data_IF_918210130264
#
_entry.id   IF_918210130264
#
_cell.length_a   1.000
_cell.length_b   1.000
_cell.length_c   1.000
_cell.angle_alpha   90.00
_cell.angle_beta   90.00
_cell.angle_gamma   90.00
#
_symmetry.space_group_name_H-M   'P 1'
#
loop_
_entity.id
_entity.type
_entity.pdbx_description
1 polymer ?
#
# COMPACT_ATOMS: atom_id res chain seq x y z
N UNK A 1 38.84 19.61 -36.97
CA UNK A 1 40.08 20.82 -36.86
C UNK A 1 39.38 21.56 -35.55
N UNK A 2 40.70 21.55 -34.65
CA UNK A 2 40.67 22.56 -33.48
C UNK A 2 39.33 23.94 -33.81
N UNK A 3 38.87 23.44 -32.15
CA UNK A 3 39.63 24.99 -31.15
C UNK A 3 38.89 25.30 -30.07
N UNK A 4 39.62 24.45 -29.29
CA UNK A 4 38.75 24.36 -27.26
C UNK A 4 39.43 26.14 -26.98
N UNK A 5 38.08 26.96 -26.07
CA UNK A 5 38.00 27.70 -25.52
C UNK A 5 38.34 27.37 -23.90
N UNK A 6 39.25 27.58 -23.62
CA UNK A 6 39.73 27.76 -21.70
C UNK A 6 38.77 28.73 -21.21
N UNK A 7 37.94 28.48 -20.75
CA UNK A 7 37.25 29.50 -19.45
C UNK A 7 38.22 29.59 -18.19
N UNK A 8 38.62 30.67 -17.88
CA UNK A 8 39.59 31.23 -16.31
C UNK A 8 38.01 31.66 -15.62
N UNK A 9 38.42 30.88 -14.37
CA UNK A 9 37.35 31.48 -13.30
C UNK A 9 38.59 32.11 -12.06
N UNK A 10 38.19 33.40 -12.13
CA UNK A 10 38.19 34.81 -11.14
C UNK A 10 38.76 34.30 -9.71
N UNK A 11 39.35 33.80 -8.89
CA UNK A 11 39.75 33.90 -7.84
C UNK A 11 39.04 35.12 -7.40
N UNK A 12 38.28 35.45 -6.17
CA UNK A 12 38.16 36.73 -5.52
C UNK A 12 37.99 36.37 -4.17
N UNK A 13 39.33 36.67 -3.44
CA UNK A 13 39.71 36.93 -1.89
C UNK A 13 39.18 37.87 -1.40
N UNK A 14 38.24 37.82 -0.20
CA UNK A 14 38.12 39.07 0.63
C UNK A 14 38.59 38.39 2.22
N UNK A 15 39.53 39.53 2.27
CA UNK A 15 40.06 38.88 3.98
C UNK A 15 39.19 39.28 5.12
N UNK A 16 39.70 38.86 6.34
CA UNK A 16 39.31 39.25 7.68
C UNK A 16 38.66 39.99 8.46
N UNK A 17 37.41 39.77 9.24
CA UNK A 17 37.46 40.08 10.54
C UNK A 17 37.60 38.86 11.98
N UNK A 18 38.70 40.06 12.28
CA UNK A 18 39.05 38.88 13.25
C UNK A 18 38.58 39.36 14.83
N UNK A 19 37.54 38.53 15.44
CA UNK A 19 36.99 38.78 16.55
C UNK A 19 37.40 37.34 17.68
N UNK A 20 38.71 38.07 18.49
CA UNK A 20 38.63 37.06 19.62
C UNK A 20 37.99 37.47 20.54
N UNK A 21 37.44 36.34 21.33
CA UNK A 21 37.65 35.51 22.51
C UNK A 21 37.84 34.10 22.80
N UNK A 22 38.64 33.73 23.65
CA UNK A 22 39.12 32.74 23.74
C UNK A 22 38.37 32.00 25.06
N UNK A 23 37.97 30.55 24.80
CA UNK A 23 36.96 30.31 25.41
C UNK A 23 37.11 28.39 24.71
N UNK A 24 37.74 27.80 25.65
CA UNK A 24 37.58 26.34 25.34
C UNK A 24 36.83 25.44 24.57
N UNK A 25 38.33 24.49 23.96
CA UNK A 25 37.23 23.26 23.66
C UNK A 25 36.79 22.58 24.40
N UNK A 26 35.34 22.57 24.24
CA UNK A 26 34.50 21.10 24.61
C UNK A 26 34.13 20.55 23.34
N UNK A 27 34.77 19.34 23.25
CA UNK A 27 34.06 18.28 22.18
C UNK A 27 33.11 17.68 22.86
N UNK A 28 31.95 18.15 22.10
CA UNK A 28 31.20 17.67 22.77
C UNK A 28 30.41 16.59 21.42
N UNK A 29 30.62 15.32 21.87
CA UNK A 29 30.67 14.14 20.74
C UNK A 29 29.37 13.79 21.11
N UNK A 30 28.21 14.74 21.69
CA UNK A 30 27.11 14.17 21.54
C UNK A 30 26.24 13.61 20.47
N UNK A 31 26.70 12.58 20.19
CA UNK A 31 26.16 11.66 19.09
C UNK A 31 24.58 11.76 19.64
N UNK A 32 23.46 12.23 18.29
CA UNK A 32 21.77 12.35 18.94
C UNK A 32 21.76 11.05 19.68
N UNK A 33 20.98 10.30 20.12
CA UNK A 33 20.94 9.22 20.70
C UNK A 33 19.96 8.67 19.51
N UNK A 34 19.11 9.42 18.85
CA UNK A 34 18.15 9.06 17.50
C UNK A 34 18.71 9.66 16.65
N UNK A 35 18.19 8.87 15.21
CA UNK A 35 18.06 9.66 13.92
C UNK A 35 17.05 10.41 13.68
N UNK A 36 16.76 11.25 12.90
CA UNK A 36 15.86 12.04 12.89
C UNK A 36 15.38 11.97 11.38
N UNK A 37 14.77 11.88 10.26
CA UNK A 37 14.72 12.02 8.54
C UNK A 37 13.17 12.90 9.05
N UNK A 38 12.91 14.28 8.23
CA UNK A 38 12.09 14.88 7.96
C UNK A 38 11.70 14.46 6.08
N UNK A 39 10.37 14.11 5.56
CA UNK A 39 10.14 12.99 4.67
C UNK A 39 9.37 13.81 3.80
N UNK A 40 9.65 14.50 2.63
CA UNK A 40 8.95 15.15 1.50
C UNK A 40 8.08 14.22 0.57
N UNK A 41 7.32 13.42 1.42
CA UNK A 41 5.91 12.62 0.76
C UNK A 41 4.60 13.98 0.02
N UNK A 42 5.04 14.49 -0.16
CA UNK A 42 4.00 15.70 -0.38
C UNK A 42 2.74 15.20 -1.94
N UNK A 43 3.28 14.34 -2.44
CA UNK A 43 2.74 14.15 -3.60
C UNK A 43 1.59 12.80 -2.91
N UNK A 44 0.68 13.00 -4.38
CA UNK A 44 -0.79 12.01 -3.88
C UNK A 44 -0.14 10.67 -4.93
N UNK A 45 0.81 10.50 -5.59
CA UNK A 45 1.09 9.73 -7.04
C UNK A 45 2.59 8.68 -6.83
N UNK A 46 3.53 9.78 -6.46
CA UNK A 46 4.63 8.89 -6.20
C UNK A 46 5.19 8.77 -4.62
N UNK A 47 5.74 8.19 -4.60
CA UNK A 47 6.71 7.37 -2.79
C UNK A 47 7.79 8.04 -3.10
N UNK A 48 7.91 8.57 -1.43
CA UNK A 48 9.67 9.02 -1.12
C UNK A 48 10.22 8.01 -0.85
N UNK A 49 11.24 7.16 -1.24
CA UNK A 49 12.15 5.87 -0.73
C UNK A 49 13.21 6.35 0.44
N UNK A 50 13.58 5.90 1.30
CA UNK A 50 13.87 6.01 2.65
C UNK A 50 15.04 4.96 3.20
N UNK A 51 16.14 5.21 3.38
CA UNK A 51 17.17 4.00 3.58
C UNK A 51 17.28 4.75 4.88
N UNK A 52 17.20 3.67 6.05
CA UNK A 52 16.69 3.78 7.64
C UNK A 52 19.11 3.90 7.74
N UNK A 53 19.45 2.64 6.64
CA UNK A 53 20.53 2.94 7.72
C UNK A 53 21.57 4.14 7.11
N UNK A 54 21.18 4.81 6.17
CA UNK A 54 22.12 6.09 5.83
C UNK A 54 21.24 7.72 5.86
N UNK A 55 19.96 7.39 6.90
CA UNK A 55 19.31 8.37 7.41
C UNK A 55 19.17 9.26 6.17
N UNK A 56 18.20 8.64 4.95
CA UNK A 56 18.15 9.59 4.21
C UNK A 56 17.22 9.32 3.34
N UNK A 57 16.76 10.08 2.38
CA UNK A 57 15.89 9.42 1.09
C UNK A 57 16.76 9.35 -0.09
N UNK A 58 16.37 8.30 -0.63
CA UNK A 58 17.17 7.84 -1.68
C UNK A 58 16.07 8.28 -3.12
N UNK A 59 16.92 8.69 -4.27
CA UNK A 59 16.62 8.53 -5.51
C UNK A 59 16.44 7.30 -5.94
N UNK A 60 15.05 6.96 -5.89
CA UNK A 60 14.76 6.19 -6.69
C UNK A 60 13.13 6.48 -7.88
N UNK A 61 13.54 6.42 -8.71
CA UNK A 61 11.84 5.82 -9.83
C UNK A 61 11.18 4.52 -9.22
N UNK A 62 9.88 4.67 -9.33
CA UNK A 62 8.73 3.30 -8.93
C UNK A 62 9.23 2.32 -9.31
N UNK A 63 10.02 2.51 -10.62
CA UNK A 63 10.07 1.06 -12.08
C UNK A 63 11.77 0.45 -11.06
N UNK A 64 12.65 1.58 -10.44
CA UNK A 64 14.09 1.14 -9.59
C UNK A 64 13.80 0.53 -8.46
N UNK A 65 12.86 1.01 -7.75
CA UNK A 65 12.38 0.87 -6.50
C UNK A 65 11.55 -0.46 -6.39
N UNK A 66 11.51 -0.90 -7.09
CA UNK A 66 10.43 -1.98 -7.45
C UNK A 66 11.47 -3.44 -7.53
N UNK A 67 12.64 -3.45 -7.43
CA UNK A 67 14.12 -4.22 -7.92
C UNK A 67 15.19 -3.45 -6.70
N UNK A 68 15.15 -3.04 -6.38
CA UNK A 68 16.16 -2.55 -5.18
C UNK A 68 15.54 -2.87 -3.72
N UNK A 69 17.05 -3.59 -3.50
CA UNK A 69 17.06 -3.35 -1.79
C UNK A 69 17.68 -2.96 -1.05
N UNK A 70 17.41 -0.77 -1.58
CA UNK A 70 18.38 -0.02 -1.26
C UNK A 70 17.52 1.21 -0.14
N UNK A 71 16.17 0.85 -0.45
CA UNK A 71 15.39 1.19 0.46
C UNK A 71 14.51 0.37 1.90
N UNK A 72 14.58 1.45 2.48
CA UNK A 72 13.85 0.57 3.54
C UNK A 72 11.59 0.48 3.85
N UNK A 73 11.46 1.71 3.76
CA UNK A 73 10.14 2.04 4.28
C UNK A 73 9.94 3.31 2.60
N UNK A 74 8.82 3.12 2.22
CA UNK A 74 8.70 4.22 1.40
C UNK A 74 7.02 5.42 1.63
N UNK A 75 7.03 6.54 1.73
CA UNK A 75 6.31 7.58 2.33
C UNK A 75 5.68 8.37 1.16
N UNK A 76 4.09 8.26 1.02
CA UNK A 76 3.08 8.48 0.40
C UNK A 76 1.88 9.65 0.96
N UNK A 77 2.11 10.80 1.31
CA UNK A 77 0.86 11.74 1.90
C UNK A 77 1.30 10.82 3.19
N UNK A 78 0.35 10.19 4.15
CA UNK A 78 0.33 9.37 5.59
C UNK A 78 0.62 7.88 5.13
N UNK A 79 0.86 7.38 3.91
CA UNK A 79 1.01 5.82 3.86
C UNK A 79 2.14 5.79 3.83
N UNK A 80 2.52 4.75 4.74
CA UNK A 80 3.71 3.73 4.50
C UNK A 80 4.39 2.72 4.01
N UNK A 81 4.39 2.10 3.57
CA UNK A 81 5.27 0.89 2.99
C UNK A 81 6.47 0.45 3.17
N UNK A 82 6.70 -0.61 3.66
CA UNK A 82 8.32 -1.58 3.45
C UNK A 82 8.56 -2.29 3.00
N UNK A 83 10.15 -2.30 2.19
CA UNK A 83 10.34 -3.07 0.77
C UNK A 83 10.82 -4.46 1.53
N UNK A 84 9.53 -5.09 1.19
CA UNK A 84 9.02 -6.32 1.52
C UNK A 84 7.71 -6.52 1.26
N UNK A 85 8.12 -8.20 0.95
CA UNK A 85 6.93 -8.98 0.11
C UNK A 85 5.88 -8.17 -1.10
N UNK A 86 4.79 -7.56 -0.95
CA UNK A 86 4.24 -7.40 -2.25
C UNK A 86 5.25 -5.63 -2.75
N UNK A 87 5.35 -5.07 -1.79
CA UNK A 87 6.16 -3.74 -1.86
C UNK A 87 6.72 -3.84 -2.47
N UNK A 88 8.21 -4.55 -2.62
CA UNK A 88 9.49 -4.20 -3.11
C UNK A 88 10.10 -5.50 -3.20
N UNK A 89 10.89 -5.67 -3.98
CA UNK A 89 12.06 -6.82 -3.96
C UNK A 89 13.55 -7.25 -2.65
N UNK A 90 13.22 -5.78 -1.51
CA UNK A 90 14.30 -5.94 -0.45
C UNK A 90 13.18 -7.10 0.30
N UNK A 91 14.17 -7.15 1.78
CA UNK A 91 13.71 -8.31 2.46
C UNK A 91 13.50 -7.62 3.83
N UNK A 92 12.67 -6.74 3.97
CA UNK A 92 12.36 -5.93 5.04
C UNK A 92 11.18 -6.38 5.67
N UNK A 93 10.67 -6.52 7.02
CA UNK A 93 9.43 -6.91 7.56
C UNK A 93 9.16 -5.75 8.52
N UNK A 94 8.40 -5.69 9.42
CA UNK A 94 8.14 -4.86 10.36
C UNK A 94 6.68 -5.94 11.68
N UNK A 95 6.98 -4.98 12.41
CA UNK A 95 6.34 -5.55 14.22
C UNK A 95 5.65 -4.61 14.51
N UNK A 96 4.88 -4.29 15.12
CA UNK A 96 4.51 -3.53 16.27
C UNK A 96 5.46 -3.33 17.59
N UNK A 97 5.82 -3.39 17.88
CA UNK A 97 6.60 -3.39 19.14
C UNK A 97 5.81 -2.56 20.21
N UNK A 98 5.56 -1.62 20.75
CA UNK A 98 4.64 -0.90 21.31
C UNK A 98 3.29 -0.19 20.89
N UNK A 99 1.94 -0.99 21.26
CA UNK A 99 0.88 -0.83 20.45
C UNK A 99 0.21 0.67 20.23
N UNK A 100 0.78 1.38 22.01
CA UNK A 100 0.20 2.70 22.38
C UNK A 100 -1.23 2.61 22.68
N UNK A 101 -1.56 1.69 23.20
CA UNK A 101 -3.36 1.29 23.43
C UNK A 101 -3.65 2.47 24.28
N UNK A 102 -3.36 3.17 25.38
CA UNK A 102 -3.68 4.15 26.37
C UNK A 102 -4.31 5.01 25.32
N UNK A 103 -3.74 5.41 23.79
CA UNK A 103 -4.20 6.25 22.91
C UNK A 103 -5.95 6.59 22.74
N UNK A 104 -6.70 4.96 22.67
CA UNK A 104 -7.24 4.14 21.84
C UNK A 104 -8.83 3.49 23.15
N UNK A 105 -9.95 3.79 23.33
CA UNK A 105 -10.77 2.98 24.08
C UNK A 105 -11.42 2.08 23.01
N UNK A 106 -10.87 0.85 22.73
CA UNK A 106 -10.85 -0.44 21.82
C UNK A 106 -10.19 0.52 20.48
N UNK A 107 -11.27 0.68 19.58
CA UNK A 107 -11.02 1.60 18.14
C UNK A 107 -10.89 2.60 18.39
N UNK A 108 -11.90 3.44 19.10
CA UNK A 108 -11.68 4.79 19.25
C UNK A 108 -10.59 5.52 19.58
N UNK A 109 -10.38 6.56 18.93
CA UNK A 109 -9.34 7.36 19.42
C UNK A 109 -9.50 8.42 20.72
N UNK A 110 -8.69 8.22 21.44
CA UNK A 110 -9.62 9.06 22.72
C UNK A 110 -8.60 10.55 22.67
N UNK A 111 -9.37 11.38 22.20
CA UNK A 111 -9.51 13.18 21.56
C UNK A 111 -8.37 13.67 22.29
N UNK A 112 -8.43 13.62 23.95
CA UNK A 112 -7.47 14.73 24.78
C UNK A 112 -6.38 13.78 24.79
N UNK A 113 -5.86 12.55 24.79
CA UNK A 113 -4.25 12.01 24.57
C UNK A 113 -3.85 12.51 23.74
N UNK A 114 -3.84 11.97 22.63
CA UNK A 114 -3.91 12.86 21.33
C UNK A 114 -3.63 14.16 21.48
N UNK A 115 -4.46 15.33 21.53
CA UNK A 115 -4.01 16.38 21.57
C UNK A 115 -3.17 17.10 22.29
N UNK A 116 -2.97 16.38 23.80
CA UNK A 116 -2.08 16.77 24.72
C UNK A 116 -0.71 16.10 24.57
N UNK A 117 -0.65 14.74 23.50
CA UNK A 117 0.79 13.93 23.71
C UNK A 117 1.87 15.13 23.33
N UNK A 118 3.02 14.81 23.62
CA UNK A 118 4.28 14.93 23.04
C UNK A 118 5.29 14.11 23.04
N UNK A 119 6.02 14.24 21.43
CA UNK A 119 6.99 13.08 20.97
C UNK A 119 8.01 13.10 22.11
N UNK A 120 8.24 14.18 22.38
CA UNK A 120 8.90 13.71 23.50
C UNK A 120 9.60 13.09 25.02
N UNK A 121 8.33 12.74 25.26
CA UNK A 121 7.45 11.58 26.15
C UNK A 121 7.45 10.12 25.88
N UNK A 122 7.32 10.44 24.73
CA UNK A 122 7.32 8.65 23.96
C UNK A 122 8.85 8.36 23.59
N UNK A 123 9.80 8.90 23.86
CA UNK A 123 11.35 8.80 23.09
C UNK A 123 11.69 7.25 24.06
N UNK A 124 11.25 7.13 25.29
CA UNK A 124 11.94 6.12 26.17
C UNK A 124 11.41 4.55 25.81
N UNK A 125 10.28 4.65 24.43
CA UNK A 125 9.70 3.70 24.01
C UNK A 125 11.04 2.85 22.95
N UNK A 126 11.27 3.79 22.06
CA UNK A 126 12.23 3.40 21.31
C UNK A 126 13.75 2.91 21.76
N UNK A 127 13.88 3.16 23.31
CA UNK A 127 14.80 2.63 23.94
C UNK A 127 14.60 1.28 24.82
N UNK A 128 13.08 0.74 25.03
CA UNK A 128 12.82 -0.53 25.75
C UNK A 128 13.70 -1.70 25.22
N UNK A 129 14.02 -2.72 25.78
CA UNK A 129 14.41 -4.03 25.55
C UNK A 129 13.22 -4.81 25.01
N UNK A 130 12.64 -5.03 23.52
CA UNK A 130 11.93 -5.90 23.13
C UNK A 130 12.18 -7.17 23.15
N UNK A 131 11.40 -8.46 23.07
CA UNK A 131 11.50 -9.36 23.21
C UNK A 131 11.03 -10.17 21.27
N UNK A 132 12.17 -10.11 20.55
CA UNK A 132 12.31 -9.98 19.45
C UNK A 132 11.35 -11.02 19.18
N UNK A 133 11.60 -12.66 19.82
CA UNK A 133 11.12 -14.03 19.56
C UNK A 133 9.35 -13.38 19.58
N UNK A 134 9.14 -12.90 20.29
CA UNK A 134 7.55 -12.60 20.89
C UNK A 134 6.83 -12.05 19.66
N UNK A 135 7.54 -11.09 18.86
CA UNK A 135 6.78 -10.09 17.99
C UNK A 135 6.70 -10.75 16.55
N UNK A 136 5.07 -10.38 16.22
CA UNK A 136 5.05 -10.86 15.01
C UNK A 136 5.29 -9.87 13.81
N UNK A 137 6.53 -10.22 13.05
CA UNK A 137 6.83 -9.59 11.70
C UNK A 137 6.03 -9.66 10.79
N UNK A 138 5.99 -9.19 10.06
CA UNK A 138 5.54 -9.34 8.36
C UNK A 138 6.21 -8.60 7.49
N UNK A 139 5.98 -9.08 6.46
CA UNK A 139 6.20 -8.15 5.21
C UNK A 139 4.75 -7.49 4.87
N UNK A 140 4.46 -7.12 3.55
CA UNK A 140 3.58 -6.16 3.05
C UNK A 140 3.13 -7.08 1.85
N UNK A 141 1.49 -6.87 2.34
CA UNK A 141 0.96 -8.19 1.62
C UNK A 141 -0.32 -7.53 -0.05
N UNK A 142 -0.76 -8.49 -0.81
CA UNK A 142 -1.04 -7.89 -1.85
C UNK A 142 -2.77 -8.12 -1.16
N UNK A 143 -3.56 -7.13 -0.93
CA UNK A 143 -5.13 -7.38 -0.78
C UNK A 143 -5.80 -7.08 -1.56
N UNK A 144 -6.61 -8.02 -2.30
CA UNK A 144 -7.07 -8.23 -3.38
C UNK A 144 -8.80 -7.12 -2.91
N UNK A 145 -9.34 -6.05 -3.94
CA UNK A 145 -10.57 -5.75 -3.62
C UNK A 145 -12.00 -6.67 -3.44
N UNK A 146 -11.48 -7.62 -4.17
CA UNK A 146 -12.82 -8.55 -3.79
C UNK A 146 -12.15 -10.24 -3.17
N UNK A 147 -12.57 -10.32 -2.02
CA UNK A 147 -11.89 -11.13 -1.36
C UNK A 147 -12.28 -12.90 -1.72
N UNK A 148 -11.28 -13.41 -1.46
CA UNK A 148 -11.48 -15.07 -1.75
C UNK A 148 -12.52 -15.77 -1.42
N UNK A 149 -12.76 -15.81 -0.16
CA UNK A 149 -14.29 -16.38 0.62
C UNK A 149 -15.24 -15.92 0.33
N UNK A 150 -15.50 -14.73 -0.36
CA UNK A 150 -16.82 -14.05 -1.47
C UNK A 150 -17.13 -14.85 -2.54
N UNK A 151 -16.01 -15.23 -3.18
CA UNK A 151 -16.18 -15.29 -5.11
C UNK A 151 -16.38 -16.76 -5.06
N UNK A 152 -15.50 -17.58 -4.44
CA UNK A 152 -15.17 -18.87 -4.00
C UNK A 152 -16.03 -19.85 -2.78
N UNK A 153 -15.98 -20.45 -2.64
CA UNK A 153 -16.56 -22.00 -1.23
C UNK A 153 -15.48 -22.87 -1.75
N UNK A 154 -14.88 -23.21 -0.47
CA UNK A 154 -14.00 -24.25 -0.68
C UNK A 154 -14.72 -25.05 0.32
N UNK A 155 -14.91 -26.78 -0.26
CA UNK A 155 -15.11 -27.77 0.85
C UNK A 155 -13.87 -28.49 0.79
N UNK A 156 -13.73 -28.63 2.24
CA UNK A 156 -12.53 -28.79 3.13
C UNK A 156 -12.22 -30.59 3.30
N UNK A 157 -13.66 -31.32 3.02
CA UNK A 157 -13.47 -33.31 2.66
C UNK A 157 -12.96 -33.33 1.42
N UNK A 158 -13.79 -32.63 0.22
CA UNK A 158 -13.08 -32.49 -1.00
C UNK A 158 -12.30 -32.19 -1.74
N UNK A 159 -11.65 -31.40 -1.30
CA UNK A 159 -10.43 -29.98 -1.84
C UNK A 159 -10.91 -29.61 -3.06
N UNK A 160 -11.68 -28.80 -3.05
CA UNK A 160 -12.59 -28.41 -4.66
C UNK A 160 -13.09 -27.02 -4.35
N UNK A 161 -13.21 -25.84 -5.34
CA UNK A 161 -13.80 -24.61 -5.38
C UNK A 161 -15.08 -24.86 -6.06
N UNK A 162 -16.06 -24.15 -5.47
CA UNK A 162 -17.11 -24.25 -6.27
C UNK A 162 -17.66 -22.89 -5.86
N UNK A 163 -18.07 -21.59 -7.35
CA UNK A 163 -18.53 -20.42 -7.03
C UNK A 163 -19.20 -20.19 -6.09
N UNK A 164 -19.64 -19.20 -5.26
CA UNK A 164 -20.40 -18.64 -4.38
C UNK A 164 -21.21 -17.74 -5.00
N UNK A 165 -22.16 -17.98 -5.79
CA UNK A 165 -22.94 -17.78 -6.26
C UNK A 165 -24.37 -16.76 -5.96
N UNK A 166 -24.09 -16.43 -4.50
CA UNK A 166 -25.01 -15.48 -3.74
C UNK A 166 -24.40 -14.20 -4.16
N UNK A 167 -23.11 -13.98 -4.21
CA UNK A 167 -22.25 -12.61 -3.98
C UNK A 167 -22.25 -11.90 -5.69
N UNK A 168 -22.24 -11.06 -5.63
CA UNK A 168 -22.09 -10.30 -6.53
C UNK A 168 -21.31 -8.71 -6.32
N UNK A 169 -20.91 -8.12 -7.58
CA UNK A 169 -20.17 -7.38 -7.16
C UNK A 169 -20.44 -5.78 -8.32
N UNK A 170 -20.10 -4.73 -8.08
CA UNK A 170 -20.11 -3.38 -8.88
C UNK A 170 -18.19 -3.55 -9.31
N UNK A 171 -17.75 -3.63 -10.24
CA UNK A 171 -16.93 -3.28 -10.89
C UNK A 171 -16.47 -2.15 -11.91
N UNK A 172 -15.70 -1.46 -11.65
CA UNK A 172 -14.90 0.12 -12.74
C UNK A 172 -13.92 -0.46 -13.44
N UNK A 173 -13.96 -0.67 -14.52
CA UNK A 173 -12.93 -0.96 -15.78
C UNK A 173 -11.60 -0.19 -15.38
N UNK A 174 -10.82 -0.99 -16.44
CA UNK A 174 -9.59 -0.17 -16.34
C UNK A 174 -9.28 1.28 -17.36
N UNK A 175 -10.60 1.32 -18.05
CA UNK A 175 -10.65 2.65 -18.77
C UNK A 175 -11.09 3.71 -16.89
N UNK A 176 -11.76 3.57 -15.76
CA UNK A 176 -11.98 4.64 -15.51
C UNK A 176 -13.43 4.93 -15.38
N UNK A 177 -13.95 4.83 -16.59
CA UNK A 177 -15.54 4.95 -17.19
C UNK A 177 -16.42 4.16 -17.75
N UNK A 178 -16.02 3.02 -17.59
CA UNK A 178 -16.90 1.70 -18.11
C UNK A 178 -16.71 1.17 -16.69
N UNK A 179 -18.32 0.60 -16.35
CA UNK A 179 -18.24 -0.37 -15.40
C UNK A 179 -19.38 -1.74 -15.76
N UNK A 180 -18.69 -2.48 -14.92
CA UNK A 180 -19.92 -3.78 -14.88
C UNK A 180 -20.38 -3.96 -13.38
N UNK A 181 -21.82 -4.42 -13.44
CA UNK A 181 -22.03 -5.24 -12.50
C UNK A 181 -21.66 -6.90 -12.40
N UNK A 182 -21.67 -7.99 -12.12
CA UNK A 182 -21.49 -8.86 -11.93
C UNK A 182 -21.17 -10.03 -10.85
N UNK A 183 -21.03 -11.51 -11.40
CA UNK A 183 -21.23 -12.57 -10.30
C UNK A 183 -21.17 -13.68 -10.95
N UNK A 184 -20.14 -14.52 -10.02
CA UNK A 184 -19.80 -16.14 -10.54
C UNK A 184 -20.81 -16.97 -10.64
N UNK A 185 -21.20 -17.91 -11.69
CA UNK A 185 -22.52 -18.70 -11.88
C UNK A 185 -21.41 -20.17 -12.00
N UNK A 186 -20.35 -20.63 -12.00
CA UNK A 186 -19.58 -21.62 -11.85
C UNK A 186 -17.95 -21.49 -11.28
N UNK A 187 -17.49 -22.52 -10.65
CA UNK A 187 -16.18 -22.83 -10.88
C UNK A 187 -16.07 -24.39 -11.43
N UNK A 188 -15.72 -24.90 -12.12
CA UNK A 188 -15.44 -26.03 -12.86
C UNK A 188 -13.97 -26.39 -12.92
N UNK A 189 -13.75 -27.51 -12.01
CA UNK A 189 -12.27 -28.22 -12.22
C UNK A 189 -11.82 -28.78 -13.62
N UNK A 190 -10.93 -28.47 -13.94
CA UNK A 190 -10.00 -28.84 -15.23
C UNK A 190 -9.21 -29.62 -14.90
N UNK A 191 -8.80 -30.99 -16.13
CA UNK A 191 -7.73 -31.66 -16.21
C UNK A 191 -6.68 -31.79 -15.60
N UNK A 192 -5.78 -30.47 -15.47
CA UNK A 192 -4.94 -30.30 -14.91
C UNK A 192 -4.45 -29.79 -13.86
N UNK A 193 -5.38 -29.68 -13.24
CA UNK A 193 -5.74 -29.39 -11.85
C UNK A 193 -6.13 -27.92 -11.52
N UNK A 194 -6.24 -27.16 -13.05
CA UNK A 194 -6.57 -25.55 -12.69
C UNK A 194 -8.48 -25.50 -13.05
N UNK A 195 -9.02 -24.58 -12.61
CA UNK A 195 -10.19 -24.32 -12.75
C UNK A 195 -10.62 -23.33 -13.94
N UNK A 196 -11.97 -23.89 -14.42
CA UNK A 196 -12.55 -22.55 -15.61
C UNK A 196 -13.32 -22.08 -14.84
N UNK A 197 -13.59 -20.61 -14.44
CA UNK A 197 -14.58 -19.77 -13.88
C UNK A 197 -15.56 -19.20 -15.28
N UNK A 198 -17.03 -19.19 -14.50
CA UNK A 198 -17.81 -18.80 -15.83
C UNK A 198 -18.61 -17.78 -14.78
N UNK A 199 -18.67 -16.17 -14.89
CA UNK A 199 -19.19 -15.13 -14.92
C UNK A 199 -20.39 -14.55 -15.66
N UNK A 200 -21.57 -14.38 -14.94
CA UNK A 200 -22.39 -13.07 -15.80
C UNK A 200 -22.29 -11.37 -15.28
N UNK A 201 -22.44 -10.82 -16.35
CA UNK A 201 -22.10 -9.62 -16.40
C UNK A 201 -23.06 -8.61 -17.19
N UNK A 202 -23.48 -7.38 -16.70
CA UNK A 202 -24.03 -6.29 -17.59
C UNK A 202 -23.38 -4.99 -17.04
N UNK A 203 -23.14 -4.21 -17.97
CA UNK A 203 -22.16 -3.31 -18.47
C UNK A 203 -22.79 -1.73 -18.86
N UNK A 204 -22.54 -0.82 -17.53
CA UNK A 204 -22.89 0.54 -17.87
C UNK A 204 -21.58 0.91 -18.83
N UNK A 205 -21.88 1.54 -20.02
CA UNK A 205 -20.81 1.99 -20.88
C UNK A 205 -20.28 3.14 -20.47
N UNK A 206 -19.01 3.84 -20.69
CA UNK A 206 -18.47 5.26 -20.63
C UNK A 206 -19.49 5.99 -20.72
N UNK A 207 -19.12 6.92 -20.04
CA UNK A 207 -19.73 8.74 -19.99
C UNK A 207 -22.01 8.19 -20.13
N UNK A 208 -21.95 6.86 -19.72
CA UNK A 208 -23.53 6.88 -19.43
C UNK A 208 -24.06 6.61 -17.88
N UNK A 209 -25.17 6.77 -17.54
CA UNK A 209 -25.86 6.24 -16.10
C UNK A 209 -26.53 5.52 -15.84
N UNK A 210 -26.34 4.21 -16.96
CA UNK A 210 -27.25 3.24 -16.72
C UNK A 210 -26.96 2.22 -17.13
N UNK A 211 -27.06 1.11 -16.69
CA UNK A 211 -26.70 -0.33 -17.14
C UNK A 211 -27.50 -0.47 -18.35
N UNK A 212 -27.32 -1.24 -19.35
CA UNK A 212 -27.60 -1.32 -21.28
C UNK A 212 -27.09 -2.43 -21.32
N UNK A 213 -27.78 -3.61 -22.93
CA UNK A 213 -27.52 -4.10 -23.33
C UNK A 213 -27.84 -5.87 -22.82
N UNK A 214 -28.08 -5.92 -21.16
CA UNK A 214 -28.45 -6.91 -20.73
C UNK A 214 -27.52 -8.05 -20.36
N UNK A 215 -27.48 -8.86 -19.85
CA UNK A 215 -26.74 -9.45 -19.12
C UNK A 215 -26.01 -10.74 -19.92
N UNK A 216 -24.44 -10.49 -19.96
CA UNK A 216 -23.48 -11.51 -21.15
C UNK A 216 -22.85 -12.26 -19.79
N UNK A 217 -22.45 -13.49 -20.83
CA UNK A 217 -21.34 -14.47 -20.30
C UNK A 217 -20.16 -14.65 -20.74
N UNK A 218 -19.06 -14.46 -19.77
CA UNK A 218 -17.80 -15.38 -20.49
C UNK A 218 -17.27 -16.39 -19.35
N UNK A 219 -16.77 -17.34 -20.07
CA UNK A 219 -15.80 -18.66 -19.43
C UNK A 219 -14.53 -18.42 -19.54
N UNK A 220 -13.95 -17.84 -18.55
CA UNK A 220 -12.18 -17.91 -18.47
C UNK A 220 -11.60 -19.42 -17.89
N UNK A 221 -10.84 -20.07 -18.76
CA UNK A 221 -10.16 -20.87 -18.83
C UNK A 221 -8.64 -20.82 -19.41
N UNK A 222 -8.03 -21.01 -17.14
CA UNK A 222 -6.53 -21.11 -17.59
C UNK A 222 -5.87 -21.60 -18.81
N UNK A 223 -5.13 -21.44 -19.65
CA UNK A 223 -4.31 -22.32 -21.07
C UNK A 223 -3.42 -22.93 -20.00
N UNK A 224 -3.16 -24.17 -20.98
CA UNK A 224 -2.50 -25.31 -20.29
C UNK A 224 -0.99 -24.95 -19.34
N UNK A 225 -0.53 -25.32 -18.24
CA UNK A 225 0.70 -24.63 -17.83
C UNK A 225 0.94 -23.19 -17.34
N UNK A 226 -0.44 -22.63 -17.44
CA UNK A 226 -0.74 -21.57 -16.48
C UNK A 226 -1.31 -21.87 -15.43
N UNK A 227 -1.41 -20.46 -14.58
CA UNK A 227 -2.72 -20.37 -13.50
C UNK A 227 -3.45 -19.12 -13.40
N UNK A 228 -3.22 -18.34 -14.25
CA UNK A 228 -3.71 -16.98 -14.30
C UNK A 228 -4.54 -16.73 -15.45
N UNK A 229 -5.31 -16.06 -15.71
CA UNK A 229 -6.05 -15.74 -17.15
C UNK A 229 -6.81 -13.98 -16.48
N UNK A 230 -6.90 -13.27 -17.47
CA UNK A 230 -6.91 -11.92 -17.35
C UNK A 230 -7.98 -12.10 -18.63
N UNK A 231 -9.79 -11.63 -17.87
CA UNK A 231 -10.66 -11.28 -18.10
C UNK A 231 -11.09 -9.57 -18.76
N UNK A 232 -11.37 -9.12 -19.95
CA UNK A 232 -11.73 -7.99 -20.46
C UNK A 232 -13.47 -8.36 -20.69
N UNK A 233 -13.94 -7.58 -19.96
CA UNK A 233 -15.71 -7.26 -19.83
C UNK A 233 -16.10 -6.75 -20.90
N UNK A 234 -15.28 -5.47 -21.71
CA UNK A 234 -15.32 -4.81 -22.85
C UNK A 234 -15.77 -5.73 -23.97
N UNK A 235 -14.52 -6.79 -24.38
CA UNK A 235 -14.96 -7.78 -25.54
C UNK A 235 -15.40 -8.90 -25.12
N UNK A 236 -15.90 -8.79 -24.01
CA UNK A 236 -16.31 -10.51 -23.32
C UNK A 236 -15.40 -11.28 -23.65
N UNK A 237 -14.16 -11.34 -23.66
CA UNK A 237 -12.95 -12.40 -23.90
C UNK A 237 -12.23 -12.34 -22.65
N UNK A 238 -11.23 -13.45 -23.04
CA UNK A 238 -10.16 -13.83 -21.60
C UNK A 238 -8.86 -13.38 -22.92
N UNK A 239 -7.97 -12.99 -21.78
CA UNK A 239 -6.15 -12.69 -22.70
C UNK A 239 -5.64 -13.05 -21.55
N UNK A 240 -3.66 -13.15 -22.12
CA UNK A 240 -2.61 -13.20 -21.01
C UNK A 240 -2.90 -11.38 -20.54
N UNK A 241 -2.04 -11.99 -19.17
CA UNK A 241 -2.10 -10.72 -18.83
C UNK A 241 -0.91 -9.80 -18.77
N UNK A 242 -0.09 -10.01 -19.25
CA UNK A 242 1.33 -9.64 -19.86
C UNK A 242 1.60 -8.71 -21.10
N UNK A 243 0.14 -8.97 -21.86
CA UNK A 243 0.57 -7.91 -23.23
C UNK A 243 -0.56 -6.44 -23.06
N UNK A 244 -1.28 -6.45 -22.66
CA UNK A 244 -2.39 -4.80 -22.65
C UNK A 244 -3.18 -4.85 -21.29
N UNK A 245 -2.08 -3.89 -20.53
CA UNK A 245 -2.15 -3.56 -18.77
C UNK A 245 -3.28 -2.65 -18.87
N UNK A 246 -3.55 -2.11 -20.01
CA UNK A 246 -5.05 -1.70 -19.91
C UNK A 246 -6.38 -1.76 -20.19
N UNK A 247 -6.28 -3.54 -20.50
CA UNK A 247 -7.48 -3.79 -21.47
C UNK A 247 -8.36 -4.87 -20.61
N UNK A 248 -7.64 -5.39 -20.12
CA UNK A 248 -8.73 -6.39 -19.01
C UNK A 248 -9.17 -5.60 -17.66
N UNK A 249 -10.19 -6.11 -17.15
CA UNK A 249 -10.90 -5.87 -16.18
C UNK A 249 -10.60 -6.75 -14.84
N UNK A 250 -10.39 -7.61 -15.07
CA UNK A 250 -10.11 -8.58 -13.82
C UNK A 250 -8.95 -9.53 -14.33
N UNK A 251 -7.89 -9.93 -13.39
CA UNK A 251 -7.16 -11.00 -13.19
C UNK A 251 -7.57 -12.30 -12.57
N UNK A 252 -7.88 -13.11 -12.99
CA UNK A 252 -8.33 -14.26 -11.98
C UNK A 252 -6.97 -15.30 -12.08
N UNK A 253 -6.96 -15.83 -10.43
CA UNK A 253 -6.02 -16.50 -10.45
C UNK A 253 -6.35 -17.81 -9.75
N UNK A 254 -6.95 -19.17 -10.71
CA UNK A 254 -7.44 -20.58 -9.95
C UNK A 254 -6.58 -21.61 -9.76
N UNK A 255 -5.77 -21.92 -8.85
CA UNK A 255 -5.03 -22.80 -8.91
C UNK A 255 -4.91 -23.94 -7.24
N UNK A 256 -4.76 -24.99 -7.04
CA UNK A 256 -4.48 -25.84 -5.64
C UNK A 256 -3.37 -24.59 -4.51
N UNK A 257 -2.89 -23.93 -5.34
CA UNK A 257 -1.59 -23.36 -4.33
C UNK A 257 -2.05 -21.80 -4.10
N UNK A 258 -3.06 -21.53 -4.99
CA UNK A 258 -3.61 -19.88 -4.46
C UNK A 258 -4.47 -19.39 -5.41
N UNK A 259 -5.25 -18.89 -5.01
CA UNK A 259 -6.86 -18.13 -6.00
C UNK A 259 -7.26 -17.06 -5.59
N UNK A 260 -7.06 -15.95 -6.80
CA UNK A 260 -7.17 -15.10 -6.42
C UNK A 260 -7.87 -13.82 -7.17
N UNK A 261 -8.65 -13.03 -7.22
CA UNK A 261 -9.55 -12.55 -7.91
C UNK A 261 -9.21 -10.77 -7.78
N UNK A 262 -8.14 -9.85 -9.22
CA UNK A 262 -7.77 -8.93 -8.97
C UNK A 262 -8.80 -7.93 -9.66
N UNK A 263 -8.35 -6.91 -9.59
CA UNK A 263 -9.15 -5.84 -10.85
C UNK A 263 -7.75 -4.98 -11.76
N UNK A 264 -7.75 -4.51 -12.54
CA UNK A 264 -7.16 -3.27 -13.45
C UNK A 264 -6.57 -2.26 -12.34
N UNK A 265 -6.28 -2.22 -10.97
CA UNK A 265 -6.14 -1.33 -10.62
C UNK A 265 -5.29 -1.68 -9.39
N UNK A 266 -4.16 -1.28 -8.88
CA UNK A 266 -3.66 -0.74 -7.68
C UNK A 266 -2.62 -2.22 -7.75
N UNK A 267 -2.65 -2.99 -7.74
CA UNK A 267 -2.07 -4.39 -7.50
C UNK A 267 -0.53 -4.67 -8.96
N UNK A 268 -1.87 -5.48 -9.84
CA UNK A 268 -1.45 -6.50 -10.92
C UNK A 268 -1.74 -5.47 -12.43
N UNK A 269 -2.53 -4.06 -12.37
CA UNK A 269 -2.80 -3.77 -13.61
C UNK A 269 -2.40 -1.97 -13.36
N UNK A 270 -1.97 -1.24 -14.50
CA UNK A 270 -1.93 -0.06 -14.43
C UNK A 270 -3.29 1.42 -14.95
N UNK A 271 -4.04 0.23 -15.05
CA UNK A 271 -6.13 0.67 -15.29
C UNK A 271 -6.27 1.58 -13.94
N UNK A 272 -7.69 1.58 -13.63
CA UNK A 272 -8.30 2.33 -12.61
C UNK A 272 -9.73 1.16 -12.45
N UNK A 273 -8.90 -0.01 -12.66
CA UNK A 273 -10.26 -0.91 -11.77
C UNK A 273 -10.34 -0.85 -10.66
N UNK A 274 -11.35 -1.15 -10.41
CA UNK A 274 -11.59 -1.05 -8.65
C UNK A 274 -13.17 -1.61 -8.11
N UNK A 275 -12.90 -2.37 -7.10
CA UNK A 275 -15.01 -3.23 -7.19
C UNK A 275 -15.22 -2.29 -5.83
N UNK A 276 -16.65 -2.32 -5.95
CA UNK A 276 -17.65 -1.99 -4.57
C UNK A 276 -18.45 -3.67 -4.78
N UNK A 277 -18.43 -4.36 -3.01
CA UNK A 277 -18.96 -5.01 -2.72
C UNK A 277 -18.40 -6.02 -1.91
N UNK A 278 -18.51 -7.43 -1.38
CA UNK A 278 -19.71 -8.03 -1.81
C UNK A 278 -21.06 -7.36 -1.86
N UNK A 279 -22.16 -7.89 -2.14
CA UNK A 279 -23.18 -7.68 -2.15
C UNK A 279 -23.85 -8.51 -2.62
N UNK A 280 -25.71 -8.82 -1.95
CA UNK A 280 -26.23 -9.85 -2.30
C UNK A 280 -26.56 -9.64 -3.88
N UNK A 281 -26.52 -10.73 -4.26
CA UNK A 281 -26.82 -11.27 -6.22
C UNK A 281 -27.90 -10.41 -6.42
N UNK A 282 -29.13 -10.59 -5.61
CA UNK A 282 -30.63 -9.79 -5.49
C UNK A 282 -30.07 -7.71 -5.65
N UNK A 283 -29.62 -7.89 -4.29
CA UNK A 283 -29.12 -6.52 -3.71
C UNK A 283 -28.25 -5.27 -5.26
N UNK A 284 -27.13 -6.32 -6.11
CA UNK A 284 -27.22 -6.21 -7.53
C UNK A 284 -27.59 -5.92 -8.52
N UNK A 285 -28.58 -6.66 -8.65
CA UNK A 285 -29.54 -6.56 -9.81
C UNK A 285 -30.25 -5.44 -9.48
N UNK A 286 -30.92 -4.75 -8.24
CA UNK A 286 -31.56 -3.73 -8.03
C UNK A 286 -30.57 -2.44 -8.65
N UNK A 287 -29.43 -2.58 -8.80
CA UNK A 287 -28.61 -1.27 -9.46
C UNK A 287 -29.05 -0.84 -10.77
N UNK A 288 -29.27 -0.08 -11.15
CA UNK A 288 -29.50 0.51 -12.62
C UNK A 288 -28.75 1.48 -12.57
N UNK A 289 -27.48 1.68 -12.14
CA UNK A 289 -26.56 2.71 -12.50
C UNK A 289 -25.26 1.83 -11.03
N UNK A 290 -24.35 1.92 -11.76
CA UNK A 290 -23.06 1.78 -11.37
C UNK A 290 -22.25 3.20 -10.74
N UNK A 291 -22.81 4.30 -10.96
CA UNK A 291 -22.39 5.62 -10.39
C UNK A 291 -23.29 6.32 -9.45
N UNK A 292 -24.59 5.61 -9.67
CA UNK A 292 -25.80 6.82 -8.74
C UNK A 292 -26.78 5.83 -8.24
N UNK A 293 -27.54 6.39 -6.96
CA UNK A 293 -28.30 5.62 -6.35
C UNK A 293 -29.24 6.38 -6.00
N UNK A 294 -30.41 6.41 -6.35
CA UNK A 294 -31.55 7.71 -6.70
C UNK A 294 -30.98 8.72 -5.80
N UNK A 295 -30.22 9.34 -7.15
CA UNK A 295 -29.90 10.70 -7.45
C UNK A 295 -28.13 11.07 -6.47
N UNK A 296 -28.07 9.83 -6.03
CA UNK A 296 -26.56 10.17 -5.24
C UNK A 296 -25.33 9.21 -5.68
N UNK A 297 -24.25 9.87 -6.01
CA UNK A 297 -22.80 9.60 -6.14
C UNK A 297 -22.39 8.31 -5.07
N UNK A 298 -21.89 7.23 -6.01
CA UNK A 298 -21.67 6.01 -5.07
C UNK A 298 -20.11 5.67 -5.72
N UNK A 299 -19.32 6.47 -6.44
CA UNK A 299 -18.06 5.95 -6.83
C UNK A 299 -17.17 6.05 -6.00
N UNK A 300 -17.30 6.90 -4.58
CA UNK A 300 -16.57 6.84 -3.51
C UNK A 300 -16.63 5.21 -3.03
N UNK A 301 -17.72 4.09 -3.22
CA UNK A 301 -17.25 3.05 -2.27
C UNK A 301 -16.50 2.45 -3.33
N UNK A 302 -16.02 2.35 -4.51
CA UNK A 302 -15.04 1.60 -4.96
C UNK A 302 -13.88 1.52 -4.74
N UNK A 303 -13.30 0.03 -4.16
CA UNK A 303 -11.66 -0.04 -3.77
C UNK A 303 -11.20 -0.60 -4.64
N UNK A 304 -10.12 0.15 -5.16
CA UNK A 304 -8.76 -1.24 -5.80
C UNK A 304 -7.89 -2.03 -5.09
N UNK A 305 -7.45 -3.00 -5.79
CA UNK A 305 -6.53 -4.22 -4.71
C UNK A 305 -5.52 -2.65 -4.29
N UNK A 306 -4.73 -3.60 -3.32
CA UNK A 306 -3.89 -2.46 -2.62
C UNK A 306 -2.54 -3.29 -2.09
N UNK A 307 -1.25 -2.66 -1.89
CA UNK A 307 -0.57 -3.72 -0.61
C UNK A 307 -0.81 -2.89 0.50
N UNK A 308 -0.76 -3.72 1.41
CA UNK A 308 -1.06 -3.72 2.46
C UNK A 308 0.16 -4.50 3.57
N UNK A 309 0.88 -2.99 4.40
CA UNK A 309 1.97 -3.37 5.45
C UNK A 309 1.37 -3.27 7.04
N UNK A 310 2.30 -3.23 7.91
CA UNK A 310 1.92 -3.44 9.22
C UNK A 310 1.37 -1.95 9.74
N UNK A 311 2.12 -0.59 8.67
CA UNK A 311 1.21 0.88 9.04
C UNK A 311 -0.03 0.65 8.23
N UNK A 312 -0.39 0.09 7.64
CA UNK A 312 -2.21 0.25 7.14
C UNK A 312 -3.01 -0.37 8.15
N UNK A 313 -2.82 -1.71 8.47
CA UNK A 313 -3.17 -2.16 9.59
C UNK A 313 -3.24 -1.73 11.27
N UNK A 314 -2.02 -1.25 11.27
CA UNK A 314 -1.79 -0.41 12.77
C UNK A 314 -1.82 0.83 12.26
N UNK A 315 -2.74 1.70 12.12
CA UNK A 315 -2.34 3.07 11.88
C UNK A 315 -1.40 3.75 12.91
N UNK A 316 -0.52 4.82 12.46
CA UNK A 316 0.76 5.57 13.98
C UNK A 316 -0.28 6.67 13.82
N UNK A 317 -1.47 7.18 13.73
CA UNK A 317 -2.20 8.35 13.78
C UNK A 317 -3.76 8.34 13.94
N UNK A 318 -4.36 9.38 14.57
CA UNK A 318 -5.85 9.83 14.93
C UNK A 318 -5.66 10.96 13.46
N UNK A 319 -7.33 10.61 12.78
CA UNK A 319 -7.54 12.07 11.93
C UNK A 319 -8.95 12.43 12.51
N UNK A 320 -8.88 14.16 12.07
CA UNK A 320 -10.14 15.00 12.24
C UNK A 320 -10.33 15.37 13.75
N UNK A 321 -9.62 14.98 15.30
CA UNK A 321 -9.66 14.97 16.49
C UNK A 321 -10.52 15.99 16.98
N UNK A 322 -10.25 17.22 16.22
CA UNK A 322 -10.91 18.86 16.89
C UNK A 322 -11.86 19.38 15.34
N UNK A 323 -11.98 18.51 14.52
CA UNK A 323 -12.72 18.93 13.54
C UNK A 323 -11.91 19.52 12.36
N UNK A 324 -10.66 19.94 12.89
CA UNK A 324 -9.68 21.09 12.07
C UNK A 324 -8.95 20.39 10.20
N UNK A 325 -9.50 18.75 10.67
CA UNK A 325 -8.83 18.00 8.88
C UNK A 325 -7.39 17.42 9.40
N UNK A 326 -6.82 17.56 10.74
CA UNK A 326 -5.44 17.31 11.10
C UNK A 326 -5.32 15.86 11.44
N UNK A 327 -3.87 15.07 11.11
CA UNK A 327 -3.57 14.21 11.78
C UNK A 327 -2.73 14.51 13.17
N UNK A 328 -3.01 13.37 13.82
CA UNK A 328 -2.46 13.46 15.11
C UNK A 328 -1.85 12.47 15.73
N UNK A 329 -0.11 12.07 15.53
CA UNK A 329 0.55 10.76 15.85
C UNK A 329 0.02 9.85 17.21
N UNK A 330 -0.05 8.70 16.91
CA UNK A 330 -0.07 8.18 18.43
C UNK A 330 1.36 7.73 19.26
N UNK A 331 2.26 7.95 18.34
CA UNK A 331 3.61 7.22 18.92
C UNK A 331 3.98 6.05 18.87
N UNK A 332 3.40 5.41 18.22
CA UNK A 332 3.28 3.83 17.92
C UNK A 332 4.79 3.31 17.56
N UNK A 333 5.47 2.74 18.18
CA UNK A 333 6.60 2.35 18.48
C UNK A 333 6.49 0.69 17.19
N UNK A 334 6.89 0.73 16.02
CA UNK A 334 7.57 -0.08 14.72
C UNK A 334 8.94 -0.68 15.16
N UNK A 335 9.08 -2.18 14.97
CA UNK A 335 10.59 -2.60 14.76
C UNK A 335 10.45 -2.74 13.40
N UNK A 336 11.47 -2.38 12.66
CA UNK A 336 12.02 -2.90 11.66
C UNK A 336 13.23 -3.72 11.38
N UNK A 337 13.17 -4.74 10.67
CA UNK A 337 14.32 -5.96 10.58
C UNK A 337 14.00 -5.17 8.89
N UNK A 338 15.42 -5.28 8.29
CA UNK A 338 15.77 -4.79 7.21
C UNK A 338 16.03 -5.95 6.43
N UNK A 339 16.21 -6.71 7.01
CA UNK A 339 16.67 -8.13 6.36
C UNK A 339 15.74 -9.67 7.19
N UNK A 340 14.98 -10.31 6.80
CA UNK A 340 14.25 -11.41 7.43
C UNK A 340 15.23 -12.37 7.06
N UNK A 341 15.74 -12.20 6.02
CA UNK A 341 16.88 -13.98 5.84
C UNK A 341 18.03 -13.26 6.38
N UNK A 342 18.51 -12.48 7.01
CA UNK A 342 19.97 -12.58 7.77
C UNK A 342 19.95 -12.00 9.28
N UNK A 343 20.14 -13.25 10.95
CA UNK A 343 19.86 -12.49 11.43
C UNK A 343 20.58 -11.57 12.08
N UNK A 344 21.34 -11.29 11.38
CA UNK A 344 22.85 -9.91 11.40
C UNK A 344 22.50 -9.01 10.91
N UNK A 345 20.97 -8.88 10.15
CA UNK A 345 20.27 -7.67 10.15
C UNK A 345 20.59 -6.44 11.23
N UNK A 346 20.38 -5.15 10.66
CA UNK A 346 20.24 -4.06 10.94
C UNK A 346 18.61 -4.14 11.63
N UNK A 347 17.94 -3.75 12.66
CA UNK A 347 17.04 -3.55 13.16
C UNK A 347 16.68 -2.34 13.70
N UNK A 348 15.37 -1.78 13.51
CA UNK A 348 15.28 -0.45 14.35
C UNK A 348 13.98 -0.11 14.95
N UNK A 349 14.17 0.26 15.95
CA UNK A 349 12.57 0.64 16.34
C UNK A 349 12.46 2.13 15.80
N UNK A 350 11.06 2.49 15.48
CA UNK A 350 10.72 3.84 14.75
C UNK A 350 9.38 4.07 15.11
N UNK A 351 9.53 5.61 15.63
CA UNK A 351 8.09 6.15 15.38
C UNK A 351 7.79 6.77 14.50
N UNK A 352 6.75 7.40 14.05
CA UNK A 352 6.38 9.08 13.15
C UNK A 352 5.64 9.95 14.28
N UNK A 353 6.56 11.07 14.10
CA UNK A 353 6.21 11.72 15.51
C UNK A 353 5.25 12.99 14.90
N UNK A 354 5.40 13.45 13.46
CA UNK A 354 5.01 14.38 12.88
C UNK A 354 4.79 13.98 11.46
N UNK A 355 3.58 14.71 11.18
CA UNK A 355 2.99 14.79 9.57
C UNK A 355 3.34 15.90 8.52
N UNK A 356 3.67 17.36 9.60
CA UNK A 356 3.79 18.66 9.24
C UNK A 356 5.41 19.08 9.16
N UNK A 357 6.12 17.78 9.11
CA UNK A 357 7.46 18.72 9.92
C UNK A 357 8.31 19.45 9.04
N UNK A 358 7.76 19.57 7.65
CA UNK A 358 8.45 20.47 7.02
C UNK A 358 7.02 22.04 6.44
N UNK A 359 6.39 21.87 7.45
CA UNK A 359 5.03 23.09 6.99
C UNK A 359 4.03 22.81 6.72
N UNK A 360 3.63 21.88 5.72
CA UNK A 360 2.65 21.29 4.82
C UNK A 360 2.52 20.04 4.94
N UNK A 361 1.01 20.10 4.57
CA UNK A 361 0.74 18.21 4.88
C UNK A 361 1.46 17.01 3.86
N UNK A 362 1.77 15.77 4.47
CA UNK A 362 2.26 14.89 3.46
C UNK A 362 4.18 15.20 3.50
N UNK A 363 4.50 16.16 4.67
CA UNK A 363 5.96 15.98 5.28
C UNK A 363 6.12 15.37 6.89
N UNK A 364 5.88 13.85 6.61
CA UNK A 364 6.20 13.14 7.83
C UNK A 364 7.37 13.13 8.51
N UNK A 365 7.69 12.96 9.56
CA UNK A 365 8.75 13.17 10.45
C UNK A 365 8.99 11.67 11.48
N UNK A 366 10.02 11.00 11.05
CA UNK A 366 10.30 9.58 11.71
C UNK A 366 11.35 9.77 12.45
N UNK A 367 11.21 9.50 13.89
CA UNK A 367 12.16 9.12 14.38
C UNK A 367 12.87 7.40 14.66
N UNK A 368 13.57 7.66 14.78
CA UNK A 368 14.76 5.79 14.99
C UNK A 368 15.40 5.73 15.46
N UNK A 369 15.66 4.49 16.09
CA UNK A 369 17.13 4.10 17.03
C UNK A 369 17.59 2.63 16.22
N UNK A 370 18.76 2.20 16.04
CA UNK A 370 19.35 0.91 15.71
C UNK A 370 19.18 0.13 17.19
N UNK A 371 18.39 -1.46 16.77
CA UNK A 371 18.40 -1.99 17.81
C UNK A 371 19.71 -2.37 17.90
N UNK A 372 20.47 -2.42 19.32
CA UNK A 372 21.76 -3.25 19.55
C UNK A 372 21.63 -4.59 19.75
N UNK A 373 22.55 -5.25 18.57
CA UNK A 373 22.86 -6.85 18.78
C UNK A 373 23.03 -7.39 20.28
N UNK A 374 21.72 -8.37 20.35
CA UNK A 374 21.65 -8.85 21.47
C UNK A 374 22.53 -10.20 21.62
#
# INVERSE_FOLDING_TARGET
>A
MNKSILSMIVLSTVLTGCGSDSGSDSNDNNQAEFSSLKVNATSYENWTYVNLSRNEAVALSAEQAATSDDWHLAFQRSKVKSNGGASGAGKVQVAVADTQDEFYNGEEAISNIFLNADAAQYEDDLKKSYDLASLTFTQDENKPAIKGEDWYIYNSQSHTLSANTNNAWLIRHADGKTYSKFYFTALTPQPDRTYSATLNFETQAADTTQFAGGEQTVTAAMAPGTSVVCIDLDSKATMDCTGDAGVWDLRLEVSRSGTGLWTNGGVFGEGKGAAFGPQTKDAVAAYTSATTISGRDISSHYSADRSEGVFDAHSWYAYNLSGQHQLRPNFRTFLIDTNKDADSSDKYTLQLINYYSLGESGTPEIRFKKVSAQ
#
